data_IF_673216091516
#
_entry.id   IF_673216091516
#
_cell.length_a   1.000
_cell.length_b   1.000
_cell.length_c   1.000
_cell.angle_alpha   90.00
_cell.angle_beta   90.00
_cell.angle_gamma   90.00
#
_symmetry.space_group_name_H-M   'P 1'
#
loop_
_entity.id
_entity.type
_entity.pdbx_description
1 polymer ?
#
# COMPACT_ATOMS: atom_id res chain seq x y z
N UNK A 1 -2.94 24.37 -9.55
CA UNK A 1 -2.30 23.53 -8.85
C UNK A 1 -2.18 22.05 -9.74
N UNK A 2 -1.07 21.64 -9.08
CA UNK A 2 0.03 20.39 -9.68
C UNK A 2 -0.84 19.09 -8.42
N UNK A 3 -1.55 18.52 -9.42
CA UNK A 3 -1.73 17.28 -8.73
C UNK A 3 -0.60 16.03 -8.17
N UNK A 4 -0.55 15.56 -6.93
CA UNK A 4 -0.11 14.51 -7.31
C UNK A 4 -0.85 12.96 -7.73
N UNK A 5 0.21 12.64 -8.61
CA UNK A 5 0.15 11.55 -9.53
C UNK A 5 0.82 10.01 -8.91
N UNK A 6 0.10 9.23 -8.84
CA UNK A 6 0.29 7.86 -8.47
C UNK A 6 -0.28 7.03 -8.52
N UNK A 7 0.86 6.09 -9.52
CA UNK A 7 0.94 4.75 -10.39
C UNK A 7 0.92 3.40 -8.76
N UNK A 8 -0.46 2.15 -8.92
CA UNK A 8 0.25 1.33 -8.39
C UNK A 8 0.24 0.22 -9.79
N UNK A 9 0.97 -0.74 -9.13
CA UNK A 9 1.36 -1.85 -10.38
C UNK A 9 0.89 -3.27 -9.23
N UNK A 10 -0.07 -4.45 -9.49
CA UNK A 10 -0.19 -5.29 -8.47
C UNK A 10 -1.37 -5.89 -8.68
N UNK A 11 -2.15 -6.03 -7.80
CA UNK A 11 -2.84 -7.71 -8.21
C UNK A 11 -4.25 -6.70 -7.17
N UNK A 12 -5.38 -8.21 -6.99
CA UNK A 12 -6.29 -8.07 -5.89
C UNK A 12 -5.94 -7.48 -4.42
N UNK A 13 -4.69 -7.39 -4.25
CA UNK A 13 -4.39 -6.71 -2.98
C UNK A 13 -4.46 -5.36 -3.19
N UNK A 14 -4.30 -4.38 -4.56
CA UNK A 14 -4.62 -3.61 -4.56
C UNK A 14 -5.87 -3.06 -4.96
N UNK A 15 -6.70 -3.90 -5.87
CA UNK A 15 -8.11 -2.84 -6.79
C UNK A 15 -9.08 -3.77 -5.86
N UNK A 16 -8.56 -4.68 -4.86
CA UNK A 16 -10.06 -4.64 -4.03
C UNK A 16 -10.95 -3.97 -3.34
N UNK A 17 -11.90 -3.42 -2.97
CA UNK A 17 -12.74 -2.16 -1.99
C UNK A 17 -11.40 -1.34 -2.59
N UNK A 18 -11.86 -0.85 -3.96
CA UNK A 18 -11.27 0.09 -4.30
C UNK A 18 -10.24 1.30 -3.37
N UNK A 19 -9.25 0.56 -3.09
CA UNK A 19 -8.08 1.02 -1.92
C UNK A 19 -7.66 2.26 -2.70
N UNK A 20 -6.84 2.45 -4.18
CA UNK A 20 -6.64 3.57 -4.57
C UNK A 20 -7.14 4.61 -3.98
N UNK A 21 -8.91 4.76 -4.66
CA UNK A 21 -9.96 5.43 -4.50
C UNK A 21 -9.99 6.11 -3.07
N UNK A 22 -9.97 5.00 -1.74
CA UNK A 22 -9.96 4.99 -0.94
C UNK A 22 -8.98 6.46 -0.19
N UNK A 23 -7.23 6.64 -0.67
CA UNK A 23 -6.48 6.85 -0.66
C UNK A 23 -6.48 9.01 -1.03
N UNK A 24 -7.60 8.27 -2.32
CA UNK A 24 -7.71 10.00 -2.66
C UNK A 24 -8.66 10.36 -1.69
N UNK A 25 -9.73 9.76 -1.36
CA UNK A 25 -10.58 10.53 -0.35
C UNK A 25 -10.39 10.88 0.99
N UNK A 26 -9.30 10.00 1.25
CA UNK A 26 -8.47 10.47 2.72
C UNK A 26 -7.65 11.45 2.49
N UNK A 27 -6.78 11.94 1.22
CA UNK A 27 -5.97 13.03 1.00
C UNK A 27 -6.89 14.29 0.21
N UNK A 28 -8.12 13.77 0.20
CA UNK A 28 -9.38 15.11 -0.24
C UNK A 28 -9.87 15.42 1.25
N UNK A 29 -10.06 14.60 2.05
CA UNK A 29 -10.43 14.74 3.47
C UNK A 29 -9.62 15.88 4.30
N UNK A 30 -8.45 15.82 4.21
CA UNK A 30 -7.67 15.96 4.72
C UNK A 30 -7.26 17.20 4.69
N UNK A 31 -8.23 18.04 3.40
CA UNK A 31 -7.98 19.41 3.16
C UNK A 31 -6.34 19.95 2.33
N UNK A 32 -5.35 18.99 2.06
CA UNK A 32 -4.20 19.83 1.81
C UNK A 32 -4.40 20.30 0.07
N UNK A 33 -3.43 21.42 0.11
CA UNK A 33 -3.87 21.74 -1.21
C UNK A 33 -3.35 21.13 -2.88
N UNK A 34 -2.41 20.15 -2.30
CA UNK A 34 -2.36 19.34 -3.81
C UNK A 34 -3.60 18.10 -4.02
N UNK A 35 -4.09 18.16 -4.64
CA UNK A 35 -4.88 17.03 -5.19
C UNK A 35 -4.20 15.67 -5.44
N UNK A 36 -4.80 14.66 -4.91
CA UNK A 36 -3.87 13.43 -5.36
C UNK A 36 -4.92 12.84 -6.61
N UNK A 37 -4.30 12.11 -7.31
CA UNK A 37 -5.00 11.14 -8.45
C UNK A 37 -4.17 9.77 -8.67
N UNK A 38 -4.52 8.38 -8.61
CA UNK A 38 -4.57 7.35 -8.57
C UNK A 38 -4.18 6.84 -9.68
N UNK A 39 -3.65 5.96 -10.69
CA UNK A 39 -4.00 5.23 -11.80
C UNK A 39 -3.70 3.58 -10.98
N UNK A 40 -4.05 2.83 -11.95
CA UNK A 40 -3.83 1.64 -11.42
C UNK A 40 -3.55 0.16 -12.56
N UNK A 41 -2.77 -0.32 -12.84
CA UNK A 41 -2.32 -1.47 -13.72
C UNK A 41 -2.17 -2.85 -12.81
N UNK A 42 -3.14 -3.39 -13.02
CA UNK A 42 -3.27 -4.43 -11.86
C UNK A 42 -3.42 -6.41 -12.95
N UNK A 43 -3.37 -7.23 -12.62
CA UNK A 43 -3.58 -8.44 -12.84
C UNK A 43 -4.66 -9.29 -11.77
N UNK A 44 -5.21 -10.55 -11.63
CA UNK A 44 -5.02 -11.30 -10.66
C UNK A 44 -4.34 -11.95 -10.63
N UNK A 45 -4.06 -12.15 -9.14
CA UNK A 45 -2.60 -13.07 -8.78
C UNK A 45 -1.74 -12.43 -9.71
N UNK A 46 -1.17 -11.65 -10.39
CA UNK A 46 -0.15 -10.93 -11.05
C UNK A 46 1.04 -11.05 -9.58
N UNK A 47 2.46 -11.51 -10.30
CA UNK A 47 3.60 -10.93 -9.65
C UNK A 47 4.32 -10.28 -10.28
N UNK A 48 5.66 -9.24 -9.73
CA UNK A 48 5.98 -8.36 -10.42
C UNK A 48 6.73 -8.83 -11.44
N UNK A 49 7.29 -10.48 -11.44
CA UNK A 49 7.38 -11.04 -12.90
C UNK A 49 6.49 -10.82 -13.55
N UNK A 50 5.08 -11.44 -13.38
CA UNK A 50 4.42 -10.77 -14.43
C UNK A 50 4.39 -10.12 -15.20
N UNK A 51 4.14 -8.52 -14.83
CA UNK A 51 4.21 -7.33 -14.82
C UNK A 51 5.30 -6.77 -15.40
N UNK A 52 6.48 -7.52 -15.24
CA UNK A 52 7.63 -7.04 -15.85
C UNK A 52 7.49 -7.55 -17.51
N UNK A 53 7.09 -8.97 -17.69
CA UNK A 53 6.60 -9.41 -18.81
C UNK A 53 5.59 -8.54 -19.37
N UNK A 54 4.83 -7.66 -19.16
CA UNK A 54 3.99 -6.60 -20.12
C UNK A 54 4.25 -5.65 -20.23
N UNK A 55 4.11 -5.65 -21.52
CA UNK A 55 4.72 -4.37 -22.28
C UNK A 55 3.42 -3.17 -21.88
N UNK A 56 2.38 -3.37 -21.58
CA UNK A 56 1.40 -2.45 -21.19
C UNK A 56 1.70 -1.73 -19.70
N UNK A 57 2.64 -2.11 -18.74
CA UNK A 57 3.13 -2.19 -17.81
C UNK A 57 4.03 -0.96 -17.96
N UNK A 58 4.92 -1.09 -18.74
CA UNK A 58 6.45 -0.32 -19.41
C UNK A 58 5.53 0.62 -19.80
N UNK A 59 4.63 0.63 -21.18
CA UNK A 59 4.24 1.89 -21.37
C UNK A 59 3.24 2.72 -20.04
N UNK A 60 2.50 2.42 -19.64
CA UNK A 60 2.21 3.02 -18.28
C UNK A 60 3.06 3.48 -17.69
N UNK A 61 4.14 3.42 -17.04
CA UNK A 61 5.31 3.63 -16.33
C UNK A 61 5.58 4.79 -17.60
N UNK A 62 5.98 4.59 -18.64
CA UNK A 62 6.80 5.52 -19.53
C UNK A 62 5.62 7.09 -20.00
N UNK A 63 4.64 6.42 -19.64
CA UNK A 63 3.81 7.64 -20.60
C UNK A 63 3.43 8.52 -19.50
N UNK A 64 3.41 8.02 -18.26
CA UNK A 64 3.01 8.58 -17.16
C UNK A 64 3.70 9.29 -16.29
N UNK A 65 4.01 10.88 -16.06
CA UNK A 65 4.29 11.92 -15.08
C UNK A 65 4.10 11.80 -13.94
N UNK A 66 4.41 10.19 -13.45
CA UNK A 66 4.37 10.03 -12.04
C UNK A 66 5.17 10.66 -11.05
N UNK A 67 4.47 10.91 -9.75
CA UNK A 67 5.33 11.18 -8.52
C UNK A 67 5.96 9.82 -8.17
N UNK A 68 5.19 8.94 -7.77
CA UNK A 68 5.27 8.01 -6.94
C UNK A 68 4.71 6.40 -8.08
N UNK A 69 5.54 5.78 -8.04
CA UNK A 69 4.83 4.00 -8.57
C UNK A 69 5.37 3.18 -7.62
N UNK A 70 3.87 2.67 -7.23
CA UNK A 70 3.61 1.55 -5.96
C UNK A 70 4.10 0.13 -6.42
N UNK A 71 4.78 -0.22 -6.02
CA UNK A 71 4.92 -1.98 -6.37
C UNK A 71 4.86 -2.72 -5.47
N UNK A 72 3.67 -3.45 -5.73
CA UNK A 72 3.14 -4.80 -4.68
C UNK A 72 3.35 -6.63 -5.69
N UNK A 73 4.08 -7.10 -4.87
CA UNK A 73 4.04 -8.65 -5.41
C UNK A 73 3.26 -9.14 -5.01
N UNK A 74 2.94 -10.43 -5.73
CA UNK A 74 1.90 -11.17 -5.23
C UNK A 74 1.98 -11.76 -3.60
N UNK A 75 1.12 -11.52 -3.08
CA UNK A 75 0.62 -12.40 -1.81
C UNK A 75 1.61 -13.27 -1.16
N UNK A 76 2.14 -14.18 -1.93
CA UNK A 76 2.79 -15.77 -1.29
C UNK A 76 4.30 -15.19 -2.29
N UNK A 77 4.28 -14.59 -3.03
CA UNK A 77 5.60 -14.11 -3.71
C UNK A 77 6.95 -14.29 -2.85
N UNK A 78 6.87 -13.15 -2.04
CA UNK A 78 7.29 -13.29 -0.70
C UNK A 78 8.44 -14.28 0.05
N UNK A 79 7.77 -15.08 -0.05
CA UNK A 79 7.71 -16.31 0.77
C UNK A 79 8.34 -17.72 -0.10
N UNK A 80 7.64 -17.43 -1.27
CA UNK A 80 7.64 -18.74 -2.61
C UNK A 80 8.83 -18.57 -3.65
N UNK A 81 9.40 -17.21 -3.93
CA UNK A 81 10.28 -16.72 -4.52
C UNK A 81 10.79 -15.78 -4.39
N UNK A 82 11.47 -15.84 -3.14
CA UNK A 82 11.42 -14.40 -2.35
C UNK A 82 13.27 -13.56 -3.84
N UNK A 83 13.80 -14.49 -4.55
CA UNK A 83 14.95 -14.25 -5.69
C UNK A 83 14.19 -13.22 -6.60
N UNK A 84 13.13 -14.26 -7.77
CA UNK A 84 12.36 -13.47 -8.50
C UNK A 84 11.58 -12.47 -7.58
N UNK A 85 10.90 -11.95 -6.55
CA UNK A 85 10.51 -10.57 -6.20
C UNK A 85 11.86 -9.34 -5.83
N UNK A 86 13.21 -9.99 -5.44
CA UNK A 86 14.14 -9.22 -5.19
C UNK A 86 14.64 -8.73 -6.41
N UNK A 87 15.08 -9.46 -7.19
CA UNK A 87 15.18 -9.31 -8.88
C UNK A 87 14.69 -8.26 -9.62
N UNK A 88 12.78 -8.78 -9.40
CA UNK A 88 12.45 -7.90 -9.95
C UNK A 88 11.50 -6.44 -9.75
N UNK A 89 11.80 -6.19 -8.49
CA UNK A 89 12.17 -5.23 -7.59
C UNK A 89 13.10 -4.17 -8.04
N UNK A 90 14.48 -4.61 -8.49
CA UNK A 90 15.40 -3.41 -8.72
C UNK A 90 15.52 -3.40 -10.19
N UNK A 91 14.67 -3.83 -10.96
CA UNK A 91 14.34 -3.75 -12.51
C UNK A 91 13.24 -2.45 -12.47
N UNK A 92 12.22 -2.89 -11.99
CA UNK A 92 10.99 -1.88 -11.68
C UNK A 92 11.70 -0.72 -11.22
N UNK A 93 12.26 -0.87 -10.41
CA UNK A 93 13.07 0.56 -9.65
C UNK A 93 13.92 1.68 -10.40
N UNK A 94 14.86 0.83 -10.90
CA UNK A 94 15.84 1.32 -12.05
C UNK A 94 14.85 2.22 -13.35
N UNK A 95 13.65 1.61 -13.75
CA UNK A 95 13.33 1.68 -14.61
C UNK A 95 12.23 3.01 -14.22
N UNK A 96 11.26 2.76 -13.13
CA UNK A 96 10.77 3.93 -12.40
C UNK A 96 11.26 5.18 -12.61
N UNK A 97 12.94 5.28 -11.44
CA UNK A 97 13.61 6.57 -11.57
C UNK A 97 13.72 7.26 -13.06
N UNK A 98 14.50 6.42 -14.23
CA UNK A 98 14.17 6.59 -15.95
C UNK A 98 13.62 7.60 -15.75
N UNK A 99 12.32 7.30 -15.36
CA UNK A 99 11.15 8.26 -15.50
C UNK A 99 11.10 9.86 -14.75
N UNK A 100 11.98 9.89 -13.56
CA UNK A 100 11.54 10.81 -12.73
C UNK A 100 11.05 10.29 -11.35
N UNK A 101 10.43 9.35 -11.39
CA UNK A 101 9.13 9.00 -10.27
C UNK A 101 10.24 8.59 -8.66
N UNK A 102 9.58 8.48 -8.38
CA UNK A 102 9.83 7.72 -6.52
C UNK A 102 9.04 6.40 -6.57
N UNK A 103 9.96 5.17 -6.82
CA UNK A 103 9.18 3.97 -5.87
C UNK A 103 8.63 3.72 -4.52
N UNK A 104 7.76 3.46 -4.17
CA UNK A 104 7.06 2.53 -3.25
C UNK A 104 6.82 1.53 -2.97
N UNK A 105 7.56 0.33 -2.23
CA UNK A 105 6.91 -0.88 -2.00
C UNK A 105 6.01 -1.13 -1.03
N UNK A 106 4.94 -1.47 -1.63
CA UNK A 106 3.76 -1.69 -0.79
C UNK A 106 3.99 -3.43 -0.33
N UNK A 107 4.50 -3.34 1.14
CA UNK A 107 4.90 -4.22 2.43
C UNK A 107 3.13 -5.31 2.13
N UNK A 108 2.69 -6.24 1.64
CA UNK A 108 1.87 -7.04 2.00
C UNK A 108 1.69 -7.31 3.60
N UNK A 109 0.41 -8.01 3.68
CA UNK A 109 0.08 -8.49 5.09
C UNK A 109 0.44 -10.21 4.52
N UNK A 110 -0.05 -11.37 5.24
CA UNK A 110 0.18 -12.87 6.07
C UNK A 110 -1.41 -13.10 5.81
N UNK A 111 -1.34 -14.40 5.07
CA UNK A 111 -2.23 -15.12 4.82
C UNK A 111 -2.56 -15.33 6.47
N UNK A 112 -4.36 -15.01 6.81
CA UNK A 112 -4.38 -15.08 8.54
C UNK A 112 -4.16 -16.52 9.33
N UNK A 113 -4.27 -17.79 8.20
CA UNK A 113 -3.60 -19.01 8.32
C UNK A 113 -2.44 -19.58 8.86
N UNK A 114 -1.44 -18.45 8.56
CA UNK A 114 -0.03 -18.70 8.09
C UNK A 114 0.85 -17.08 8.84
N UNK A 115 -0.08 -16.53 9.94
CA UNK A 115 1.11 -14.95 10.31
C UNK A 115 2.05 -15.23 10.66
N UNK A 116 2.54 -16.50 11.30
CA UNK A 116 4.27 -16.44 11.15
C UNK A 116 5.15 -16.34 9.62
N UNK A 117 3.91 -16.02 8.38
CA UNK A 117 4.96 -15.89 7.51
C UNK A 117 4.97 -14.31 7.16
N UNK A 118 4.76 -13.61 7.95
CA UNK A 118 4.57 -11.86 8.19
C UNK A 118 6.60 -11.35 8.42
N UNK A 119 6.95 -12.54 8.97
CA UNK A 119 8.77 -12.05 9.10
C UNK A 119 9.22 -12.02 7.63
N UNK A 120 8.89 -13.02 6.87
CA UNK A 120 9.78 -13.46 5.41
C UNK A 120 9.54 -12.38 4.74
N UNK A 121 7.57 -12.07 4.60
CA UNK A 121 7.02 -11.03 4.08
C UNK A 121 7.89 -9.63 4.11
N UNK A 122 8.07 -9.28 5.51
CA UNK A 122 8.43 -8.19 5.97
C UNK A 122 9.98 -8.17 5.50
N UNK A 123 10.90 -9.15 5.70
CA UNK A 123 12.10 -9.16 5.47
C UNK A 123 12.42 -9.18 3.89
N UNK A 124 11.79 -9.24 2.79
CA UNK A 124 11.57 -9.21 1.75
C UNK A 124 11.50 -8.04 1.05
N UNK A 125 10.29 -7.33 1.78
CA UNK A 125 10.15 -5.87 0.97
C UNK A 125 11.41 -4.81 1.59
N UNK A 126 11.62 -4.99 2.86
CA UNK A 126 12.47 -4.08 3.56
C UNK A 126 14.20 -4.01 2.79
N UNK A 127 14.49 -5.20 2.68
CA UNK A 127 15.45 -6.02 1.31
C UNK A 127 15.28 -5.09 0.17
N UNK A 128 13.97 -5.22 -0.35
CA UNK A 128 14.13 -4.64 -1.85
C UNK A 128 14.37 -2.97 -1.43
N UNK A 129 13.48 -2.29 -0.54
CA UNK A 129 13.09 -0.84 -0.14
C UNK A 129 14.82 -0.90 0.06
N UNK A 130 15.67 -1.24 0.88
CA UNK A 130 16.82 -0.82 1.47
C UNK A 130 17.93 -0.97 0.05
N UNK A 131 18.14 -2.14 -0.65
CA UNK A 131 18.55 -2.24 -2.29
C UNK A 131 18.72 -1.31 -3.23
N UNK A 132 17.27 -0.74 -3.39
CA UNK A 132 17.06 0.10 -3.96
C UNK A 132 17.04 1.85 -3.49
N UNK A 133 16.94 1.82 -2.27
CA UNK A 133 16.99 3.38 -1.62
C UNK A 133 15.63 3.59 -1.85
N UNK A 134 14.36 2.56 -2.27
CA UNK A 134 13.02 3.17 -2.15
C UNK A 134 12.55 3.06 -1.04
N UNK A 135 11.11 3.91 -1.16
CA UNK A 135 10.16 3.92 0.31
C UNK A 135 9.68 2.73 0.43
N UNK A 136 9.39 2.50 1.79
CA UNK A 136 8.31 1.09 2.11
C UNK A 136 7.16 1.77 2.75
N UNK A 137 6.02 1.16 2.03
CA UNK A 137 4.74 1.06 3.24
C UNK A 137 4.66 -0.11 3.86
N UNK A 138 4.43 0.10 5.05
CA UNK A 138 4.76 -1.05 5.53
C UNK A 138 3.57 -1.39 6.23
N UNK A 139 2.60 -1.98 4.93
CA UNK A 139 1.36 -2.25 5.44
C UNK A 139 0.75 -3.26 6.39
N UNK A 140 1.92 -4.93 6.13
CA UNK A 140 1.46 -6.02 6.67
C UNK A 140 2.27 -5.50 8.40
N UNK A 141 2.97 -4.81 8.48
CA UNK A 141 2.95 -3.87 10.18
C UNK A 141 1.92 -3.43 10.66
N UNK A 142 1.15 -2.42 9.94
CA UNK A 142 0.25 -1.82 10.30
C UNK A 142 -0.57 -2.85 10.78
N UNK A 143 -1.40 -3.66 10.09
CA UNK A 143 -2.06 -4.69 10.22
C UNK A 143 -1.82 -5.80 11.08
N UNK A 144 -0.24 -6.46 11.36
CA UNK A 144 -0.22 -7.11 12.82
C UNK A 144 -0.07 -5.73 14.32
N UNK A 145 0.18 -4.78 14.38
CA UNK A 145 0.03 -3.82 15.52
C UNK A 145 -1.66 -3.77 15.50
N UNK A 146 -2.41 -3.44 14.55
CA UNK A 146 -3.99 -3.50 14.86
C UNK A 146 -4.30 -4.63 15.45
N UNK A 147 -4.12 -6.11 14.63
CA UNK A 147 -4.81 -6.89 15.22
C UNK A 147 -3.99 -7.20 16.85
N UNK A 148 -3.15 -6.56 16.89
CA UNK A 148 -2.12 -7.11 18.38
C UNK A 148 -2.87 -6.15 19.50
N UNK A 149 -3.28 -4.82 18.88
CA UNK A 149 -4.15 -3.96 20.23
C UNK A 149 -5.31 -4.56 20.22
N UNK A 150 -6.58 -5.00 18.99
CA UNK A 150 -7.29 -5.40 18.58
C UNK A 150 -7.81 -6.49 17.96
N UNK A 151 -7.56 -7.75 18.69
CA UNK A 151 -7.42 -9.76 18.13
C UNK A 151 -9.44 -9.39 16.81
N UNK A 152 -10.10 -8.48 17.70
CA UNK A 152 -11.63 -8.39 17.33
C UNK A 152 -11.54 -8.44 16.14
N UNK A 153 -10.63 -6.71 15.27
CA UNK A 153 -10.79 -6.54 14.39
C UNK A 153 -11.11 -7.35 13.00
N UNK A 154 -11.60 -7.06 11.91
CA UNK A 154 -12.11 -8.01 11.20
C UNK A 154 -11.22 -7.25 10.05
N UNK A 155 -10.03 -7.74 9.75
CA UNK A 155 -8.87 -6.95 8.70
C UNK A 155 -9.02 -7.93 7.75
N UNK A 156 -9.06 -8.93 7.63
CA UNK A 156 -9.13 -10.14 6.77
C UNK A 156 -10.59 -10.61 6.16
N UNK A 157 -11.14 -10.71 4.85
CA UNK A 157 -11.95 -11.12 3.80
C UNK A 157 -11.76 -13.08 4.71
N UNK A 158 -13.32 -13.00 4.54
CA UNK A 158 -13.14 -14.48 4.81
C UNK A 158 -12.38 -15.95 4.06
N UNK A 159 -12.19 -15.20 3.18
CA UNK A 159 -10.95 -16.31 2.45
C UNK A 159 -9.13 -16.48 3.51
N UNK A 160 -9.34 -15.47 4.35
CA UNK A 160 -8.42 -15.59 4.85
C UNK A 160 -7.07 -15.14 4.36
N UNK A 161 -7.12 -14.21 3.13
CA UNK A 161 -6.27 -13.62 2.32
C UNK A 161 -6.32 -12.31 1.99
N UNK A 162 -7.60 -11.87 1.43
CA UNK A 162 -7.85 -10.77 0.77
C UNK A 162 -7.74 -9.67 1.91
N UNK A 163 -8.08 -8.40 1.78
CA UNK A 163 -8.52 -7.67 2.58
C UNK A 163 -10.06 -7.47 2.80
N UNK A 164 -10.58 -7.01 4.02
CA UNK A 164 -12.49 -6.65 4.03
C UNK A 164 -11.86 -5.20 3.54
N UNK A 165 -12.97 -4.23 3.77
CA UNK A 165 -13.22 -2.96 3.60
C UNK A 165 -12.44 -2.24 5.00
N UNK A 166 -12.85 -2.73 5.99
CA UNK A 166 -11.92 -2.28 7.56
C UNK A 166 -10.25 -2.38 6.93
N UNK A 167 -9.77 -3.45 6.85
CA UNK A 167 -8.20 -3.90 5.88
C UNK A 167 -7.83 -2.79 4.88
N UNK A 168 -8.89 -2.54 3.83
CA UNK A 168 -8.98 -1.95 2.52
C UNK A 168 -8.42 -0.40 3.03
N UNK A 169 -9.34 0.10 4.03
CA UNK A 169 -8.72 1.48 4.64
C UNK A 169 -7.67 1.55 5.81
N UNK A 170 -7.49 0.63 6.64
CA UNK A 170 -5.67 0.64 7.15
C UNK A 170 -5.07 0.94 5.96
N UNK A 171 -4.96 0.20 4.73
CA UNK A 171 -4.04 0.74 3.96
C UNK A 171 -4.24 1.89 3.04
N UNK A 172 -5.22 2.09 3.24
CA UNK A 172 -5.08 3.47 2.86
C UNK A 172 -4.71 4.61 3.88
N UNK A 173 -4.85 3.72 4.42
CA UNK A 173 -4.71 4.99 6.21
C UNK A 173 -2.40 4.72 6.06
N UNK A 174 -2.29 3.89 5.68
CA UNK A 174 -0.67 3.57 5.99
C UNK A 174 -0.02 4.45 4.47
N UNK A 175 -0.74 4.28 3.46
CA UNK A 175 -0.25 5.20 1.78
C UNK A 175 -0.38 6.43 2.28
N UNK A 176 -1.73 6.87 2.94
CA UNK A 176 -1.64 8.34 3.24
C UNK A 176 -1.05 9.08 4.31
N UNK A 177 -0.40 7.95 5.19
CA UNK A 177 0.75 8.56 6.17
C UNK A 177 2.47 8.54 5.74
N UNK A 178 2.35 7.64 4.48
CA UNK A 178 3.43 7.87 3.55
C UNK A 178 4.00 8.61 2.57
N UNK A 179 2.81 8.91 1.88
CA UNK A 179 2.47 9.68 1.30
C UNK A 179 2.75 11.26 1.60
N UNK A 180 1.61 11.52 2.32
CA UNK A 180 1.50 13.16 3.28
C UNK A 180 2.43 13.59 4.03
N UNK A 181 3.38 12.25 4.89
CA UNK A 181 3.71 12.34 6.08
C UNK A 181 2.95 13.32 6.83
N UNK A 182 2.01 12.70 6.96
CA UNK A 182 1.11 12.98 8.36
C UNK A 182 0.24 11.92 9.26
N UNK A 183 -0.21 11.83 10.01
CA UNK A 183 -0.68 11.05 10.82
C UNK A 183 -2.22 11.15 10.34
N UNK A 184 -2.92 9.77 10.11
CA UNK A 184 -4.33 9.61 9.49
C UNK A 184 -5.39 10.37 10.76
N UNK A 185 -4.72 9.98 11.65
CA UNK A 185 -6.04 10.49 12.89
C UNK A 185 -7.19 11.51 12.53
N UNK A 186 -8.14 11.63 12.77
CA UNK A 186 -9.00 12.16 12.75
C UNK A 186 -9.63 12.13 10.91
N UNK A 187 -8.99 11.76 10.54
CA UNK A 187 -9.60 11.64 9.04
C UNK A 187 -10.99 10.89 9.05
N UNK A 188 -11.97 11.04 8.27
CA UNK A 188 -13.45 10.60 8.24
C UNK A 188 -13.22 8.62 7.93
N UNK A 189 -14.27 7.97 8.77
CA UNK A 189 -14.35 6.41 9.23
C UNK A 189 -15.28 6.01 7.96
N UNK A 190 -16.08 7.28 7.44
CA UNK A 190 -16.78 6.75 5.91
C UNK A 190 -16.73 7.84 4.77
N UNK A 191 -16.20 6.76 3.96
CA UNK A 191 -15.44 7.36 2.32
C UNK A 191 -16.71 6.62 1.30
N UNK A 192 -16.75 8.12 0.61
CA UNK A 192 -17.99 8.34 -0.57
C UNK A 192 -16.40 8.68 -2.10
N UNK A 193 -17.02 8.02 -3.17
CA UNK A 193 -16.76 8.48 -4.58
C UNK A 193 -17.85 8.64 -5.24
N UNK A 194 -17.99 9.45 -5.72
CA UNK A 194 -19.18 10.07 -6.29
C UNK A 194 -20.78 9.54 -5.36
N UNK A 195 -21.57 8.70 -5.82
CA UNK A 195 -22.53 8.15 -4.80
C UNK A 195 -22.09 7.00 -4.44
N UNK A 196 -20.96 6.17 -4.78
CA UNK A 196 -20.65 4.98 -4.12
C UNK A 196 -20.11 5.01 -2.69
N UNK A 197 -20.59 4.63 -1.82
CA UNK A 197 -19.81 3.99 -0.51
C UNK A 197 -18.50 2.99 -0.68
N UNK A 198 -17.26 3.77 -0.48
CA UNK A 198 -16.01 2.69 -0.42
C UNK A 198 -15.84 2.38 0.98
N UNK A 199 -16.11 2.34 2.10
CA UNK A 199 -16.27 2.20 3.24
C UNK A 199 -16.98 2.86 4.17
N UNK A 200 -17.61 1.90 4.83
CA UNK A 200 -18.35 2.65 6.18
C UNK A 200 -18.22 1.96 7.88
N UNK A 201 -17.13 2.88 8.28
CA UNK A 201 -16.73 2.30 9.47
C UNK A 201 -17.80 2.82 10.80
N UNK A 202 -17.62 1.74 12.07
CA UNK A 202 -18.22 2.32 12.97
C UNK A 202 -16.68 3.11 13.57
N UNK A 203 -17.04 4.54 13.87
CA UNK A 203 -16.10 5.54 14.81
C UNK A 203 -14.78 4.86 15.64
N UNK A 204 -15.24 4.27 16.38
CA UNK A 204 -14.61 3.51 17.38
C UNK A 204 -13.72 2.17 16.56
N UNK A 205 -14.18 2.03 15.60
CA UNK A 205 -13.68 0.84 14.73
C UNK A 205 -12.54 1.60 13.73
N UNK A 206 -12.54 2.41 13.39
CA UNK A 206 -11.79 3.47 12.98
C UNK A 206 -10.78 4.51 13.32
N UNK A 207 -10.93 4.77 14.59
CA UNK A 207 -10.12 5.11 15.69
C UNK A 207 -9.15 4.18 15.81
N UNK A 208 -9.41 3.00 15.96
CA UNK A 208 -8.21 1.77 16.82
C UNK A 208 -7.62 1.32 15.17
N UNK A 209 -7.90 1.47 14.13
CA UNK A 209 -7.02 1.70 12.87
C UNK A 209 -5.91 2.84 12.88
N UNK A 210 -6.13 3.81 13.00
CA UNK A 210 -5.29 5.12 13.28
C UNK A 210 -3.79 4.53 14.03
N UNK A 211 -3.90 4.50 15.08
CA UNK A 211 -3.00 3.84 16.24
C UNK A 211 -1.66 3.37 15.59
N UNK A 212 -2.41 2.22 15.20
CA UNK A 212 -0.78 1.68 14.06
C UNK A 212 -0.08 2.26 13.34
N UNK A 213 -0.83 3.37 12.42
CA UNK A 213 -0.45 4.37 11.58
C UNK A 213 0.77 5.19 12.12
N UNK A 214 0.15 5.94 13.01
CA UNK A 214 0.66 6.45 13.75
C UNK A 214 1.92 6.25 14.23
N UNK A 215 1.91 5.07 14.78
CA UNK A 215 3.77 4.93 15.22
C UNK A 215 4.31 4.43 14.05
N UNK A 216 3.87 3.78 12.84
CA UNK A 216 4.92 3.76 11.81
C UNK A 216 5.60 5.46 11.37
N UNK A 217 4.62 6.27 11.59
CA UNK A 217 5.51 7.60 11.27
C UNK A 217 6.16 8.23 12.24
N UNK A 218 5.56 8.15 13.62
CA UNK A 218 6.39 8.05 14.75
C UNK A 218 8.16 7.40 14.35
N UNK A 219 8.01 5.92 13.90
CA UNK A 219 9.49 4.88 14.20
C UNK A 219 10.19 5.64 12.72
N UNK A 220 9.62 6.28 11.78
CA UNK A 220 10.54 6.91 10.65
C UNK A 220 11.56 8.38 10.46
N UNK A 221 10.29 9.19 11.27
CA UNK A 221 10.96 10.05 11.57
C UNK A 221 11.22 10.45 13.19
N UNK A 222 11.35 10.02 14.05
CA UNK A 222 12.52 9.84 15.58
C UNK A 222 13.35 9.39 15.71
N UNK A 223 13.89 8.08 14.63
CA UNK A 223 14.82 7.79 14.92
C UNK A 223 16.43 8.58 13.67
N UNK A 224 16.29 9.58 13.59
CA UNK A 224 17.54 10.50 13.51
C UNK A 224 18.32 10.87 14.50
N UNK A 225 18.23 10.23 15.56
CA UNK A 225 19.10 11.04 16.51
C UNK A 225 20.11 9.86 16.57
#
# INVERSE_FOLDING_TARGET
>A
MKSHQILFIGNSHTYLHYMPRMLEQLVKAAGHDKKLRTEQITGRGASLQWHWNQRATHDMITAGQWDYVILQERSGGPVEDPGAMQKYARLFDAEIKKQGARTIFYMTWANRRHPESQKIIRYAYARAARETGALLAPVGIAWENALKANPGLKLHHEDNRHASPAGAYLTACVFFTVVCQTSPEGLPETLYHDDRCLVDLGKDEAESLFYPCTRIFMQKYFQRT
#
